data_IF_646468225179
#
_entry.id   IF_646468225179
#
_cell.length_a   1.000
_cell.length_b   1.000
_cell.length_c   1.000
_cell.angle_alpha   90.00
_cell.angle_beta   90.00
_cell.angle_gamma   90.00
#
_symmetry.space_group_name_H-M   'P 1'
#
loop_
_entity.id
_entity.type
_entity.pdbx_description
1 polymer ?
#
# COMPACT_ATOMS: atom_id res chain seq x y z
N UNK A 1 16.51 5.10 18.07
CA UNK A 1 16.42 4.61 16.53
C UNK A 1 15.10 5.11 15.91
N UNK A 2 15.08 6.09 14.80
CA UNK A 2 14.16 6.37 14.08
C UNK A 2 13.27 4.86 13.11
N UNK A 3 12.24 4.47 13.88
CA UNK A 3 11.93 3.55 13.14
C UNK A 3 11.71 3.69 11.69
N UNK A 4 12.29 3.36 10.37
CA UNK A 4 11.52 3.66 8.89
C UNK A 4 10.70 3.01 9.09
N UNK A 5 9.51 3.94 8.99
CA UNK A 5 8.23 3.55 8.46
C UNK A 5 7.96 3.88 7.07
N UNK A 6 7.75 2.77 6.09
CA UNK A 6 7.57 2.90 4.76
C UNK A 6 5.69 3.39 4.55
N UNK A 7 5.18 3.92 3.37
CA UNK A 7 3.84 4.10 3.22
C UNK A 7 3.51 3.45 2.57
N UNK A 8 2.69 2.51 2.67
CA UNK A 8 1.92 1.60 1.67
C UNK A 8 1.04 2.59 0.61
N UNK A 9 1.38 2.25 -1.11
CA UNK A 9 0.79 3.12 -1.34
C UNK A 9 -0.04 2.15 -2.57
N UNK A 10 -1.68 1.77 -2.71
CA UNK A 10 -2.50 1.44 -3.65
C UNK A 10 -2.04 1.81 -5.19
N UNK A 11 -1.59 1.35 -5.77
CA UNK A 11 -1.36 1.97 -7.65
C UNK A 11 -2.44 1.68 -8.69
N UNK A 12 -3.39 2.36 -8.61
CA UNK A 12 -4.56 2.02 -9.23
C UNK A 12 -4.83 1.67 -10.86
N UNK A 13 -3.82 2.62 -11.41
CA UNK A 13 -3.31 2.24 -12.72
C UNK A 13 -2.34 1.47 -12.91
N UNK A 14 -1.29 0.82 -12.30
CA UNK A 14 -0.78 0.33 -12.37
C UNK A 14 -1.06 -1.64 -11.86
N UNK A 15 -1.83 -1.34 -11.30
CA UNK A 15 -1.98 -3.07 -10.34
C UNK A 15 -1.11 -3.09 -9.61
N UNK A 16 -1.14 -2.53 -8.57
CA UNK A 16 -0.13 -3.22 -7.69
C UNK A 16 -0.15 -2.06 -6.19
N UNK A 17 0.63 -2.61 -5.43
CA UNK A 17 1.43 -1.96 -3.89
C UNK A 17 2.37 -1.46 -4.22
N UNK A 18 3.00 -0.46 -3.93
CA UNK A 18 3.86 0.08 -4.04
C UNK A 18 4.16 0.92 -2.34
N UNK A 19 5.72 0.78 -1.39
CA UNK A 19 5.51 1.81 -0.32
C UNK A 19 6.33 3.00 -0.62
N UNK A 20 6.09 4.22 0.36
CA UNK A 20 7.00 5.03 0.18
C UNK A 20 7.72 5.56 1.49
N UNK A 21 9.25 5.33 1.71
CA UNK A 21 9.79 5.21 3.01
C UNK A 21 10.85 6.38 2.30
N UNK A 22 10.34 7.75 3.36
CA UNK A 22 10.67 9.59 3.50
C UNK A 22 10.67 10.37 2.28
N UNK A 23 9.57 9.89 1.01
CA UNK A 23 9.35 10.33 0.64
C UNK A 23 9.73 9.51 -0.67
N UNK A 24 10.37 8.33 -1.06
CA UNK A 24 11.28 8.17 -1.92
C UNK A 24 10.13 6.23 -2.07
N UNK A 25 10.39 5.88 -3.47
CA UNK A 25 9.82 4.50 -3.71
C UNK A 25 10.61 3.47 -2.84
N UNK A 26 9.85 2.68 -2.13
CA UNK A 26 11.09 1.82 -1.53
C UNK A 26 11.54 0.63 -2.84
N UNK A 27 12.53 0.47 -3.06
CA UNK A 27 12.54 -0.72 -4.19
C UNK A 27 13.78 -1.87 -2.88
N UNK A 28 12.84 -3.46 -2.82
CA UNK A 28 13.21 -4.01 -2.05
C UNK A 28 14.02 -4.61 -3.59
N UNK A 29 14.93 -6.22 -3.55
CA UNK A 29 15.47 -6.77 -4.34
C UNK A 29 15.33 -6.60 -6.13
N UNK A 30 15.39 -5.10 -6.36
CA UNK A 30 14.85 -4.66 -7.76
C UNK A 30 13.35 -4.75 -8.07
N UNK A 31 12.77 -5.07 -6.84
CA UNK A 31 11.02 -5.34 -7.42
C UNK A 31 10.42 -3.43 -6.60
N UNK A 32 9.92 -3.01 -7.13
CA UNK A 32 8.85 -1.31 -6.82
C UNK A 32 7.37 -1.55 -6.77
N UNK A 33 7.20 -2.81 -7.13
CA UNK A 33 5.63 -3.15 -7.01
C UNK A 33 5.25 -4.47 -6.73
N UNK A 34 4.35 -4.51 -5.56
CA UNK A 34 3.72 -5.86 -5.85
C UNK A 34 2.60 -6.56 -6.11
N UNK A 35 2.22 -7.43 -6.03
CA UNK A 35 1.00 -8.13 -6.52
C UNK A 35 0.01 -7.79 -5.26
N UNK A 36 -0.08 -7.37 -3.49
CA UNK A 36 -0.74 -7.53 -2.77
C UNK A 36 -0.02 -6.58 -1.19
N UNK A 37 -0.25 -6.08 -0.38
CA UNK A 37 0.18 -5.42 0.60
C UNK A 37 0.67 -6.32 1.67
N UNK A 38 0.74 -7.92 1.35
CA UNK A 38 0.89 -8.39 2.31
C UNK A 38 2.40 -9.25 2.09
N UNK A 39 2.72 -9.16 0.43
CA UNK A 39 3.77 -9.36 -0.07
C UNK A 39 4.85 -8.24 0.27
N UNK A 40 4.70 -6.80 -0.18
CA UNK A 40 5.14 -6.03 0.07
C UNK A 40 5.52 -5.95 1.55
N UNK A 41 4.51 -6.00 2.78
CA UNK A 41 5.05 -6.13 4.08
C UNK A 41 6.00 -7.23 3.95
N UNK A 42 5.74 -7.92 3.85
CA UNK A 42 6.91 -9.42 4.31
C UNK A 42 8.35 -9.04 3.75
N UNK A 43 8.47 -8.48 2.31
CA UNK A 43 9.71 -7.78 1.81
C UNK A 43 10.46 -6.64 2.66
N UNK A 44 9.45 -6.22 3.18
CA UNK A 44 9.85 -4.79 4.07
C UNK A 44 10.35 -4.98 5.28
N UNK A 45 9.78 -5.80 5.60
CA UNK A 45 10.51 -6.65 6.98
C UNK A 45 11.54 -7.58 7.37
N UNK A 46 11.63 -7.98 6.00
CA UNK A 46 13.24 -8.78 5.43
C UNK A 46 14.24 -7.61 5.77
N UNK A 47 14.11 -6.47 5.17
CA UNK A 47 15.45 -5.64 5.05
C UNK A 47 14.81 -4.89 6.66
N UNK A 48 14.09 -4.95 7.46
CA UNK A 48 13.99 -4.55 8.76
C UNK A 48 13.64 -3.08 8.94
N UNK A 49 12.32 -2.70 7.50
CA UNK A 49 11.73 -1.73 7.21
C UNK A 49 9.87 -1.66 7.57
N UNK A 50 9.91 -1.22 8.60
CA UNK A 50 8.39 -1.39 9.08
C UNK A 50 7.27 -0.74 8.28
N UNK A 51 6.45 -1.33 7.89
CA UNK A 51 5.31 -0.93 7.33
C UNK A 51 4.17 -0.10 8.10
N UNK A 52 3.73 1.25 7.74
CA UNK A 52 2.19 2.06 8.05
C UNK A 52 1.34 1.26 7.83
N UNK A 53 0.47 0.88 8.61
CA UNK A 53 -1.10 0.68 8.21
C UNK A 53 -1.84 1.32 8.09
N UNK A 54 -1.13 2.78 7.24
CA UNK A 54 -1.85 3.87 6.89
C UNK A 54 -1.43 3.82 5.29
N UNK A 55 -2.32 2.47 4.57
CA UNK A 55 -2.51 3.00 2.97
C UNK A 55 -3.09 4.11 2.38
N UNK A 56 -2.23 4.75 1.36
CA UNK A 56 -2.67 5.74 0.57
C UNK A 56 -3.07 5.27 -0.87
N UNK A 57 -4.66 5.58 -1.05
CA UNK A 57 -4.82 5.15 -2.40
C UNK A 57 -4.90 6.18 -3.43
N UNK A 58 -4.22 5.86 -4.19
CA UNK A 58 -4.21 6.68 -5.21
C UNK A 58 -4.97 6.02 -6.92
N UNK A 59 -6.15 5.72 -6.20
CA UNK A 59 -7.04 5.35 -7.43
C UNK A 59 -7.94 6.98 -7.36
N UNK A 60 -7.58 7.63 -8.12
CA UNK A 60 -8.37 8.75 -8.14
C UNK A 60 -9.96 8.59 -8.03
N UNK A 61 -10.50 10.27 -6.99
CA UNK A 61 -11.60 10.01 -6.44
C UNK A 61 -12.03 11.04 -8.07
N UNK A 62 -12.73 9.98 -9.31
CA UNK A 62 -13.04 10.68 -10.33
C UNK A 62 -14.34 11.27 -9.65
N UNK A 63 -14.74 12.09 -9.85
CA UNK A 63 -15.86 13.24 -9.58
C UNK A 63 -16.85 12.69 -10.75
N UNK A 64 -17.57 11.66 -10.50
CA UNK A 64 -19.00 11.52 -11.65
C UNK A 64 -19.91 10.35 -11.37
N UNK A 65 -19.80 9.53 -10.06
CA UNK A 65 -20.64 8.79 -9.33
C UNK A 65 -21.54 9.26 -8.22
N UNK A 66 -22.72 9.01 -8.22
CA UNK A 66 -23.54 9.30 -7.42
C UNK A 66 -23.39 8.34 -5.93
N UNK A 67 -23.61 8.72 -5.06
CA UNK A 67 -23.19 7.81 -3.39
C UNK A 67 -23.89 6.64 -3.06
N UNK A 68 -23.94 6.09 -4.26
CA UNK A 68 -24.36 4.61 -4.18
C UNK A 68 -24.09 3.74 -5.08
N UNK A 69 -22.99 3.51 -5.78
CA UNK A 69 -22.56 2.36 -6.72
C UNK A 69 -21.35 2.41 -6.02
N UNK A 70 -20.62 1.30 -5.57
CA UNK A 70 -19.74 0.71 -5.08
C UNK A 70 -18.77 -0.51 -6.72
N UNK A 71 -18.18 0.46 -7.31
CA UNK A 71 -17.32 -0.34 -8.04
C UNK A 71 -16.31 -1.59 -7.02
N UNK A 72 -16.80 -2.59 -7.24
CA UNK A 72 -16.10 -3.63 -6.87
C UNK A 72 -14.70 -4.38 -7.52
N UNK A 73 -14.17 -3.50 -7.83
CA UNK A 73 -12.71 -3.35 -7.52
C UNK A 73 -11.73 -3.03 -6.85
N UNK A 74 -11.86 -2.67 -5.79
CA UNK A 74 -11.12 -2.30 -4.49
C UNK A 74 -9.90 -3.57 -4.16
N UNK A 75 -8.47 -2.25 -3.84
CA UNK A 75 -7.57 -2.93 -3.14
C UNK A 75 -8.38 -3.53 -2.09
N UNK A 76 -8.60 -4.74 -1.65
CA UNK A 76 -9.46 -5.22 -0.58
C UNK A 76 -8.23 -4.52 0.67
N UNK A 77 -9.00 -3.73 1.01
CA UNK A 77 -8.54 -3.58 3.01
C UNK A 77 -8.70 -4.39 3.50
N UNK A 78 -8.22 -5.80 3.17
CA UNK A 78 -8.07 -6.36 4.71
C UNK A 78 -7.60 -6.53 5.60
N UNK A 79 -8.31 -5.45 6.59
CA UNK A 79 -8.39 -5.73 7.86
C UNK A 79 -6.78 -5.97 8.50
N UNK A 80 -5.99 -4.98 8.66
CA UNK A 80 -5.37 -5.15 9.83
C UNK A 80 -5.63 -4.81 10.88
N UNK A 81 -6.92 -5.15 11.68
CA UNK A 81 -7.15 -5.35 12.64
C UNK A 81 -6.35 -5.90 13.53
N UNK A 82 -5.53 -5.33 14.20
CA UNK A 82 -5.10 -5.43 15.61
C UNK A 82 -4.96 -6.69 16.32
N UNK A 83 -4.36 -7.65 16.54
CA UNK A 83 -4.53 -8.57 17.49
C UNK A 83 -3.04 -8.22 18.52
N UNK A 84 -3.81 -7.88 19.58
CA UNK A 84 -2.96 -6.93 20.84
C UNK A 84 -1.81 -9.11 21.52
#
# INVERSE_FOLDING_TARGET
MAARVARIVCMGKLGGYSALLGGRMLEVDGRMLWPSAAALIMDAHRIGVEVSTHVIDTRTIGTDTPLNAAPELGCHQTDYRRAA
#
